data_IF_708969179119
#
_entry.id   IF_708969179119
#
_cell.length_a   1.000
_cell.length_b   1.000
_cell.length_c   1.000
_cell.angle_alpha   90.00
_cell.angle_beta   90.00
_cell.angle_gamma   90.00
#
_symmetry.space_group_name_H-M   'P 1'
#
loop_
_entity.id
_entity.type
_entity.pdbx_description
1 polymer ?
#
# COMPACT_ATOMS: atom_id res chain seq x y z
N UNK A 1 -10.26 -20.90 7.43
CA UNK A 1 -10.71 -21.21 6.60
C UNK A 1 -11.74 -20.90 5.60
N UNK A 2 -13.00 -19.93 5.88
CA UNK A 2 -14.06 -20.10 5.38
C UNK A 2 -14.22 -19.50 4.09
N UNK A 3 -13.29 -18.34 3.96
CA UNK A 3 -13.65 -17.40 2.51
C UNK A 3 -13.45 -17.80 0.92
N UNK A 4 -12.25 -18.73 0.86
CA UNK A 4 -11.35 -19.31 -0.57
C UNK A 4 -12.14 -20.28 -0.38
N UNK A 5 -13.08 -21.71 0.46
CA UNK A 5 -13.98 -22.45 0.00
C UNK A 5 -15.43 -22.36 -0.62
N UNK A 6 -15.89 -20.97 -0.08
CA UNK A 6 -17.13 -20.50 -0.47
C UNK A 6 -17.04 -19.70 -1.78
N UNK A 7 -16.10 -18.69 -2.27
CA UNK A 7 -15.80 -18.65 -3.46
C UNK A 7 -15.97 -20.00 -4.48
N UNK A 8 -14.81 -20.33 -3.93
CA UNK A 8 -14.26 -21.40 -5.15
C UNK A 8 -15.97 -22.29 -5.64
N UNK A 9 -16.89 -22.38 -4.49
CA UNK A 9 -17.88 -23.12 -4.74
C UNK A 9 -19.45 -22.36 -5.74
N UNK A 10 -19.03 -20.59 -5.52
CA UNK A 10 -19.58 -19.95 -6.31
C UNK A 10 -19.47 -20.03 -7.25
N UNK A 11 -18.02 -19.82 -7.89
CA UNK A 11 -17.27 -19.76 -8.76
C UNK A 11 -17.55 -20.90 -9.77
N UNK A 12 -17.56 -22.15 -8.82
CA UNK A 12 -17.82 -23.56 -9.90
C UNK A 12 -19.15 -23.72 -10.36
N UNK A 13 -20.66 -22.93 -9.74
CA UNK A 13 -21.63 -23.05 -9.93
C UNK A 13 -21.74 -21.75 -11.03
N UNK A 14 -20.78 -21.01 -10.99
CA UNK A 14 -21.60 -20.04 -11.96
C UNK A 14 -20.39 -20.31 -13.31
N UNK A 15 -19.62 -21.01 -13.96
CA UNK A 15 -18.69 -22.39 -14.90
C UNK A 15 -17.83 -21.07 -14.87
N UNK A 16 -16.80 -20.18 -13.91
CA UNK A 16 -15.91 -19.55 -13.44
C UNK A 16 -14.76 -20.53 -13.81
N UNK A 17 -13.81 -20.68 -14.01
CA UNK A 17 -12.47 -21.42 -13.87
C UNK A 17 -12.09 -20.89 -12.67
N UNK A 18 -11.57 -21.44 -11.63
CA UNK A 18 -10.58 -21.28 -10.20
C UNK A 18 -9.30 -21.36 -10.70
N UNK A 19 -8.85 -21.23 -11.93
CA UNK A 19 -7.47 -20.33 -12.41
C UNK A 19 -7.52 -19.19 -11.88
N UNK A 20 -9.14 -18.41 -11.93
CA UNK A 20 -8.93 -16.84 -12.16
C UNK A 20 -8.39 -16.28 -10.32
N UNK A 21 -8.62 -17.44 -9.97
CA UNK A 21 -8.28 -17.18 -8.18
C UNK A 21 -7.40 -17.25 -7.79
N UNK A 22 -6.98 -15.97 -7.31
CA UNK A 22 -5.66 -15.84 -6.62
C UNK A 22 -5.41 -15.47 -4.92
N UNK A 23 -5.18 -16.34 -4.36
CA UNK A 23 -4.68 -16.14 -3.04
C UNK A 23 -3.67 -15.70 -2.34
N UNK A 24 -3.02 -14.21 -1.48
CA UNK A 24 -2.26 -14.01 -0.73
C UNK A 24 -2.42 -14.14 0.63
N UNK A 25 -1.97 -14.82 1.54
CA UNK A 25 -2.20 -14.70 2.95
C UNK A 25 -0.72 -14.23 3.37
N UNK A 26 0.49 -14.22 2.95
CA UNK A 26 1.47 -14.53 3.76
C UNK A 26 2.34 -15.42 4.07
N UNK A 27 1.14 -16.75 4.35
CA UNK A 27 1.66 -18.25 4.78
C UNK A 27 2.41 -18.51 3.66
N UNK A 28 3.45 -19.01 4.13
CA UNK A 28 4.13 -19.75 2.73
C UNK A 28 3.44 -20.95 2.59
N UNK A 29 2.72 -21.36 3.65
CA UNK A 29 2.30 -22.96 2.99
C UNK A 29 0.67 -22.98 2.68
N UNK A 30 0.70 -21.52 2.13
CA UNK A 30 -1.03 -21.24 1.53
C UNK A 30 -0.39 -20.44 0.19
N UNK A 31 0.53 -19.91 0.38
CA UNK A 31 0.61 -18.69 -0.76
C UNK A 31 1.94 -19.16 -1.32
N UNK A 32 1.64 -19.50 -2.56
CA UNK A 32 3.09 -19.98 -3.62
C UNK A 32 3.79 -19.12 -4.16
N UNK A 33 5.20 -18.86 -4.51
CA UNK A 33 5.46 -18.47 -4.99
C UNK A 33 5.12 -17.79 -6.40
N UNK A 34 4.33 -18.21 -7.01
CA UNK A 34 3.66 -17.99 -8.26
C UNK A 34 2.67 -17.20 -8.02
N UNK A 35 1.28 -17.23 -6.88
CA UNK A 35 0.89 -16.38 -6.30
C UNK A 35 1.39 -14.97 -6.23
N UNK A 36 2.31 -15.11 -5.05
CA UNK A 36 3.30 -13.81 -5.12
C UNK A 36 3.87 -12.80 -6.85
N UNK A 37 4.00 -13.42 -7.76
CA UNK A 37 4.41 -13.45 -8.56
C UNK A 37 3.30 -12.73 -9.47
N UNK A 38 2.03 -13.72 -9.40
CA UNK A 38 1.24 -12.96 -10.20
C UNK A 38 0.19 -12.12 -9.40
N UNK A 39 0.62 -12.04 -7.90
CA UNK A 39 -0.16 -10.99 -7.67
C UNK A 39 0.65 -9.46 -7.59
N UNK A 40 1.87 -9.44 -7.89
CA UNK A 40 2.92 -8.18 -8.34
C UNK A 40 2.61 -7.61 -10.04
N UNK A 41 1.83 -8.83 -10.68
CA UNK A 41 1.66 -8.45 -11.96
C UNK A 41 0.38 -8.37 -12.62
N UNK A 42 -0.74 -8.57 -11.41
CA UNK A 42 -2.55 -8.17 -12.09
C UNK A 42 -2.63 -6.63 -13.03
N UNK A 43 -1.93 -5.96 -13.16
CA UNK A 43 -1.87 -4.83 -14.07
C UNK A 43 -1.17 -5.14 -15.30
N UNK A 44 -0.67 -5.89 -15.22
CA UNK A 44 0.50 -6.26 -16.44
C UNK A 44 -0.07 -7.32 -17.12
N UNK A 45 -0.83 -7.05 -18.65
CA UNK A 45 -1.62 -7.11 -19.63
C UNK A 45 -0.28 -8.12 -20.07
N UNK A 46 -1.34 -9.25 -20.55
CA UNK A 46 -0.52 -10.44 -21.17
C UNK A 46 0.49 -11.48 -19.93
N UNK A 47 0.27 -11.32 -18.38
CA UNK A 47 1.18 -12.08 -17.86
C UNK A 47 -0.25 -12.90 -17.11
N UNK A 48 0.12 -13.68 -16.75
CA UNK A 48 -0.56 -14.83 -15.64
C UNK A 48 -1.74 -14.01 -14.64
N UNK A 49 -0.83 -12.97 -13.81
CA UNK A 49 -1.18 -12.20 -13.32
C UNK A 49 -2.70 -11.56 -13.66
N UNK A 50 -2.67 -10.72 -15.00
CA UNK A 50 -3.39 -10.23 -15.75
C UNK A 50 -4.80 -10.89 -15.90
N UNK A 51 -5.18 -12.16 -15.56
CA UNK A 51 -5.80 -13.51 -16.06
C UNK A 51 -6.55 -13.78 -14.09
N UNK A 52 -5.94 -12.62 -13.42
CA UNK A 52 -6.90 -13.15 -12.43
C UNK A 52 -7.62 -12.11 -12.16
N UNK A 53 -9.12 -12.76 -11.41
CA UNK A 53 -10.34 -12.11 -11.29
C UNK A 53 -10.15 -11.91 -10.11
N UNK A 54 -10.14 -12.86 -9.18
CA UNK A 54 -10.63 -12.94 -7.77
C UNK A 54 -9.61 -12.91 -6.99
N UNK A 55 -9.50 -11.95 -5.97
CA UNK A 55 -8.12 -12.24 -5.25
C UNK A 55 -8.70 -12.21 -3.91
N UNK A 56 -8.12 -12.95 -2.76
CA UNK A 56 -8.53 -13.28 -1.24
C UNK A 56 -7.13 -12.88 -0.73
N UNK A 57 -7.20 -11.72 0.57
CA UNK A 57 -5.97 -11.23 0.53
C UNK A 57 -6.15 -11.61 1.98
N UNK A 58 -5.14 -11.60 2.82
CA UNK A 58 -5.08 -11.29 4.28
C UNK A 58 -3.94 -11.10 4.73
N UNK A 59 -4.07 -9.54 5.59
CA UNK A 59 -2.95 -9.01 6.22
C UNK A 59 -1.72 -8.05 4.89
N UNK A 60 -2.22 -8.96 3.49
CA UNK A 60 -1.42 -8.15 2.23
C UNK A 60 -2.10 -7.27 1.58
N UNK A 61 -1.29 -6.18 1.32
CA UNK A 61 -2.19 -4.93 -0.07
C UNK A 61 -2.44 -3.97 0.95
N UNK A 62 -2.18 -3.91 1.88
CA UNK A 62 -1.89 -2.90 2.55
C UNK A 62 -1.05 -1.62 2.33
N UNK A 63 0.49 -1.12 2.33
CA UNK A 63 1.31 -0.04 2.06
C UNK A 63 1.53 -0.82 0.54
N UNK A 64 2.07 0.22 -0.31
CA UNK A 64 2.38 0.08 -1.33
C UNK A 64 1.96 -0.90 -2.84
N UNK A 65 1.39 -1.51 -2.43
CA UNK A 65 0.17 -2.04 -3.17
C UNK A 65 -0.66 -1.32 -4.08
N UNK A 66 -0.46 -1.28 -5.57
CA UNK A 66 -1.00 -1.01 -6.95
C UNK A 66 -1.56 -1.33 -7.77
N UNK A 67 -2.87 -1.81 -7.29
CA UNK A 67 -3.76 -2.69 -8.80
C UNK A 67 -4.77 -1.45 -9.24
N UNK A 68 -4.66 -1.20 -10.04
CA UNK A 68 -5.88 -0.11 -10.72
C UNK A 68 -6.98 -0.73 -11.29
N UNK A 69 -6.18 -2.24 -11.90
CA UNK A 69 -7.85 -2.80 -12.32
C UNK A 69 -9.17 -3.25 -11.32
N UNK A 70 -8.79 -2.92 -10.18
CA UNK A 70 -9.24 -3.36 -8.86
C UNK A 70 -10.99 -2.65 -9.05
N UNK A 71 -11.88 -3.59 -9.05
CA UNK A 71 -13.13 -3.09 -9.10
C UNK A 71 -14.31 -3.29 -8.40
N UNK A 72 -13.81 -4.27 -7.81
CA UNK A 72 -15.01 -4.55 -5.95
C UNK A 72 -14.00 -4.92 -4.96
N UNK A 73 -14.30 -4.80 -4.27
CA UNK A 73 -13.83 -4.96 -2.44
C UNK A 73 -14.73 -5.63 -1.62
N UNK A 74 -14.63 -6.62 -1.25
CA UNK A 74 -15.24 -6.93 0.21
C UNK A 74 -14.52 -7.34 1.23
N UNK A 75 -15.20 -6.29 2.61
CA UNK A 75 -14.10 -6.86 3.64
C UNK A 75 -14.82 -7.56 4.96
N UNK A 76 -14.21 -9.28 4.23
CA UNK A 76 -14.76 -10.12 5.55
C UNK A 76 -14.77 -10.17 6.94
N UNK A 77 -13.71 -9.36 7.46
CA UNK A 77 -13.57 -8.88 8.79
C UNK A 77 -13.20 -7.47 8.92
N UNK A 78 -14.10 -7.47 10.29
CA UNK A 78 -13.71 -5.99 10.84
C UNK A 78 -12.38 -6.05 11.39
N UNK A 79 -11.50 -5.02 10.55
CA UNK A 79 -10.11 -4.41 11.00
C UNK A 79 -9.90 -3.70 12.01
N UNK A 80 -9.36 -3.47 13.18
CA UNK A 80 -8.80 -2.64 14.68
C UNK A 80 -8.60 -1.32 13.96
N UNK A 81 -8.53 -1.50 13.02
CA UNK A 81 -7.63 0.17 12.25
C UNK A 81 -8.64 0.81 10.89
N UNK A 82 -9.29 1.58 11.68
CA UNK A 82 -10.14 2.75 11.18
C UNK A 82 -9.99 3.46 9.76
N UNK A 83 -8.70 3.36 10.06
CA UNK A 83 -7.76 4.36 8.72
C UNK A 83 -7.34 2.98 7.87
N UNK A 84 -7.20 1.77 7.95
CA UNK A 84 -7.35 0.45 7.18
C UNK A 84 -8.79 0.69 6.04
N UNK A 85 -9.84 0.44 7.01
CA UNK A 85 -10.94 0.65 6.24
C UNK A 85 -11.52 1.19 5.21
N UNK A 86 -10.79 2.49 5.94
CA UNK A 86 -10.74 3.71 4.75
C UNK A 86 -10.29 3.49 3.02
N UNK A 87 -8.65 3.11 4.03
CA UNK A 87 -7.53 2.62 2.67
C UNK A 87 -7.89 1.42 2.11
N UNK A 88 -8.55 0.76 2.11
CA UNK A 88 -8.72 -0.73 1.68
C UNK A 88 -10.03 -0.51 0.39
N UNK A 89 -10.79 0.63 0.96
CA UNK A 89 -11.94 0.46 0.03
C UNK A 89 -11.74 1.52 -1.14
N UNK A 90 -11.08 2.86 -0.53
CA UNK A 90 -10.64 3.96 -1.68
C UNK A 90 -9.63 3.49 -2.24
N UNK A 91 -9.42 1.83 -2.94
CA UNK A 91 -8.68 1.51 -4.00
C UNK A 91 -9.36 1.23 -5.05
N UNK A 92 -10.21 0.58 -4.87
CA UNK A 92 -11.18 0.16 -6.09
C UNK A 92 -11.70 1.81 -6.64
N UNK A 93 -11.70 2.80 -5.78
CA UNK A 93 -12.19 4.55 -7.03
C UNK A 93 -10.86 4.88 -7.61
N UNK A 94 -9.97 3.94 -7.77
CA UNK A 94 -9.11 4.70 -8.72
C UNK A 94 -9.39 4.63 -10.11
N UNK A 95 -9.63 6.13 -10.72
CA UNK A 95 -9.42 6.10 -11.98
C UNK A 95 -8.44 5.08 -13.06
N UNK A 96 -9.33 4.17 -14.14
CA UNK A 96 -9.00 3.42 -14.93
C UNK A 96 -8.69 4.17 -16.18
N UNK A 97 -9.59 4.77 -17.01
CA UNK A 97 -10.35 5.09 -18.05
C UNK A 97 -10.35 6.40 -18.11
N UNK A 98 -10.76 7.35 -18.87
CA UNK A 98 -11.17 8.58 -19.04
C UNK A 98 -13.02 8.44 -18.52
N UNK A 99 -13.45 7.48 -18.49
CA UNK A 99 -14.97 7.29 -18.32
C UNK A 99 -15.05 6.48 -17.11
N UNK A 100 -15.80 6.77 -16.49
CA UNK A 100 -16.05 6.43 -14.63
C UNK A 100 -16.83 5.35 -14.87
N UNK A 101 -15.65 4.65 -14.21
CA UNK A 101 -16.07 2.95 -13.72
C UNK A 101 -16.99 2.85 -12.59
N UNK A 102 -17.74 2.19 -12.38
CA UNK A 102 -18.58 2.06 -10.78
C UNK A 102 -17.61 0.81 -10.37
N UNK A 103 -17.46 1.06 -8.98
CA UNK A 103 -16.98 0.15 -8.36
C UNK A 103 -17.89 -0.35 -6.95
N UNK A 104 -17.77 -1.18 -6.61
CA UNK A 104 -18.60 -2.14 -5.69
C UNK A 104 -17.45 -2.66 -4.71
N UNK A 105 -18.03 -2.28 -4.16
CA UNK A 105 -17.85 -2.01 -2.11
C UNK A 105 -18.74 -3.23 -1.11
N UNK A 106 -18.26 -4.76 -0.44
CA UNK A 106 -18.90 -5.17 -0.04
C UNK A 106 -18.46 -5.26 1.82
N UNK A 107 -19.68 -4.45 2.63
CA UNK A 107 -19.04 -3.79 3.70
C UNK A 107 -19.94 -4.71 4.90
N UNK A 108 -19.80 -5.04 5.87
CA UNK A 108 -20.46 -5.52 7.33
C UNK A 108 -21.04 -4.02 7.53
N UNK A 109 -22.14 -3.99 8.58
CA UNK A 109 -22.59 -3.09 9.00
C UNK A 109 -21.53 -2.15 9.97
N UNK A 110 -20.56 -2.54 10.23
CA UNK A 110 -19.48 -2.29 11.56
C UNK A 110 -18.68 -1.81 10.85
N UNK A 111 -18.00 -2.11 9.79
CA UNK A 111 -17.17 -1.60 8.62
C UNK A 111 -17.74 -0.95 8.20
N UNK A 112 -19.04 -0.70 7.63
CA UNK A 112 -20.11 1.25 7.01
C UNK A 112 -20.05 1.84 7.83
N UNK A 113 -20.23 1.51 9.35
CA UNK A 113 -20.50 2.81 10.13
C UNK A 113 -19.04 3.05 10.24
N UNK A 114 -17.92 2.43 10.24
CA UNK A 114 -16.42 2.93 10.81
C UNK A 114 -15.99 3.89 9.25
N UNK A 115 -16.62 3.40 8.00
CA UNK A 115 -16.03 4.11 6.89
C UNK A 115 -16.83 5.33 6.32
N UNK A 116 -18.09 5.33 7.35
CA UNK A 116 -18.90 6.60 7.10
C UNK A 116 -18.37 7.67 7.90
N UNK A 117 -18.02 7.18 9.24
CA UNK A 117 -17.15 8.21 10.27
C UNK A 117 -16.02 8.51 9.73
N UNK A 118 -15.04 7.58 8.86
CA UNK A 118 -13.83 8.42 8.80
C UNK A 118 -13.94 8.96 7.60
N UNK A 119 -14.89 8.74 6.75
CA UNK A 119 -15.37 9.65 5.24
C UNK A 119 -15.69 11.40 6.13
N UNK A 120 -16.80 11.24 6.73
CA UNK A 120 -17.28 12.36 7.43
C UNK A 120 -16.00 13.22 7.98
N UNK A 121 -15.50 12.69 8.77
CA UNK A 121 -14.40 12.98 9.47
C UNK A 121 -12.94 13.64 9.13
N UNK A 122 -12.41 12.69 7.64
CA UNK A 122 -11.59 13.52 7.27
C UNK A 122 -11.81 13.99 5.92
N UNK A 123 -12.73 13.97 5.19
CA UNK A 123 -13.74 14.51 3.90
C UNK A 123 -14.72 15.11 4.32
N UNK A 124 -15.57 15.28 5.23
CA UNK A 124 -16.67 16.10 5.32
C UNK A 124 -17.90 15.70 4.13
N UNK A 125 -17.79 14.08 3.78
CA UNK A 125 -18.30 13.52 2.94
C UNK A 125 -18.89 12.37 3.47
N UNK A 126 -20.07 11.87 2.88
CA UNK A 126 -21.03 10.78 3.74
C UNK A 126 -20.55 9.58 2.01
N UNK A 127 -21.19 7.68 2.69
CA UNK A 127 -20.80 7.27 1.87
C UNK A 127 -22.21 7.67 1.20
N UNK A 128 -23.25 8.15 1.66
CA UNK A 128 -24.93 8.50 0.69
C UNK A 128 -24.36 9.41 -0.50
N UNK A 129 -23.01 10.04 -0.34
CA UNK A 129 -22.44 10.92 -1.44
C UNK A 129 -22.03 9.95 -3.03
N UNK A 130 -21.54 9.30 -2.57
CA UNK A 130 -20.63 8.50 -3.91
C UNK A 130 -21.56 7.95 -4.97
N UNK A 131 -23.00 7.95 -4.66
CA UNK A 131 -24.34 7.76 -5.57
C UNK A 131 -24.67 8.61 -5.93
N UNK A 132 -24.73 9.45 -5.54
CA UNK A 132 -25.40 11.16 -6.13
C UNK A 132 -24.41 11.51 -7.78
N UNK A 133 -24.78 11.87 -8.67
CA UNK A 133 -24.17 12.36 -9.81
C UNK A 133 -23.16 13.54 -9.33
N UNK A 134 -22.46 14.12 -9.87
CA UNK A 134 -22.12 15.11 -9.37
C UNK A 134 -22.81 16.25 -9.02
N UNK A 135 -23.93 16.75 -8.46
CA UNK A 135 -24.76 18.58 -8.06
C UNK A 135 -24.22 19.08 -9.14
N UNK A 136 -24.73 19.44 -10.15
CA UNK A 136 -24.21 20.87 -10.98
C UNK A 136 -24.11 22.59 -10.04
N UNK A 137 -24.23 21.85 -8.57
CA UNK A 137 -23.89 22.96 -7.74
C UNK A 137 -22.72 23.31 -7.44
N UNK A 138 -21.58 23.33 -8.67
CA UNK A 138 -20.18 23.59 -8.29
C UNK A 138 -20.34 25.03 -7.44
N UNK A 139 -20.59 25.49 -6.59
CA UNK A 139 -19.49 26.45 -5.80
C UNK A 139 -18.45 26.54 -6.56
N UNK A 140 -18.20 28.20 -7.06
CA UNK A 140 -17.06 28.82 -7.54
C UNK A 140 -16.69 29.57 -6.66
N UNK A 141 -15.60 29.00 -5.74
CA UNK A 141 -14.70 29.89 -4.87
C UNK A 141 -13.49 30.15 -5.31
N UNK A 142 -13.43 31.80 -5.65
CA UNK A 142 -12.59 32.62 -5.72
C UNK A 142 -11.15 32.42 -4.93
N UNK A 143 -10.23 31.78 -4.76
CA UNK A 143 -9.45 31.66 -4.40
C UNK A 143 -8.53 32.81 -4.29
N UNK A 144 -8.57 33.93 -3.53
CA UNK A 144 -7.45 34.79 -3.56
C UNK A 144 -5.90 34.75 -3.52
N UNK A 145 -4.87 34.32 -3.90
CA UNK A 145 -3.75 33.97 -3.44
C UNK A 145 -3.17 35.16 -2.78
N UNK A 146 -2.39 34.97 -1.88
CA UNK A 146 -2.01 36.29 -1.02
C UNK A 146 -0.81 35.96 -1.06
N UNK A 147 0.38 37.32 -1.77
CA UNK A 147 1.56 37.28 -2.21
C UNK A 147 2.31 36.85 -0.69
N UNK A 148 3.27 36.02 -1.52
CA UNK A 148 4.26 35.62 -0.61
C UNK A 148 4.50 36.53 0.41
N UNK A 149 5.18 36.40 1.87
CA UNK A 149 6.08 37.65 2.46
C UNK A 149 7.24 37.94 1.55
N UNK A 150 6.93 39.26 1.51
CA UNK A 150 8.05 39.85 1.10
C UNK A 150 9.79 39.28 0.93
N UNK A 151 9.83 38.63 2.11
CA UNK A 151 11.41 37.85 2.31
C UNK A 151 11.02 37.02 3.73
N UNK A 152 11.58 36.04 3.50
CA UNK A 152 11.93 34.69 4.61
C UNK A 152 13.29 35.26 4.35
N UNK A 153 13.88 35.69 5.72
CA UNK A 153 15.44 35.51 6.23
C UNK A 153 15.70 33.78 6.26
N UNK A 154 16.70 33.15 6.06
CA UNK A 154 17.01 31.63 6.13
C UNK A 154 18.11 31.72 6.66
N UNK A 155 18.48 31.23 7.74
CA UNK A 155 19.99 31.22 7.83
C UNK A 155 20.50 29.69 7.55
N UNK A 156 21.48 30.29 6.86
CA UNK A 156 22.00 28.82 6.13
C UNK A 156 23.26 28.52 6.85
N UNK A 157 23.75 27.58 8.01
CA UNK A 157 24.76 27.08 8.39
C UNK A 157 25.43 26.18 7.50
N UNK A 158 26.91 26.43 6.99
CA UNK A 158 27.77 25.41 6.32
C UNK A 158 28.72 25.67 7.20
N UNK A 159 28.78 24.19 7.09
CA UNK A 159 30.37 23.41 7.38
C UNK A 159 30.91 23.41 6.72
N UNK A 160 32.17 24.28 6.46
CA UNK A 160 33.47 23.42 5.82
C UNK A 160 34.55 22.70 6.35
N UNK A 161 33.88 21.30 5.81
CA UNK A 161 35.62 20.58 6.93
C UNK A 161 36.48 20.67 5.82
N UNK A 162 37.76 21.23 6.52
CA UNK A 162 39.29 21.20 6.46
C UNK A 162 39.90 20.02 6.66
N UNK A 163 40.00 18.53 5.42
CA UNK A 163 40.80 17.74 5.63
C UNK A 163 42.23 18.30 6.43
N UNK A 164 42.41 17.46 7.59
CA UNK A 164 44.39 18.11 8.05
C UNK A 164 45.11 16.88 7.75
N UNK A 165 45.65 16.77 6.84
CA UNK A 165 47.24 15.69 7.29
C UNK A 165 47.60 16.10 8.01
N UNK A 166 47.80 15.25 9.01
CA UNK A 166 49.03 15.11 9.78
C UNK A 166 49.71 13.76 9.71
N UNK A 167 51.04 14.46 9.30
CA UNK A 167 52.40 13.41 9.52
C UNK A 167 52.44 12.83 10.72
N UNK A 168 52.37 11.94 11.63
CA UNK A 168 52.81 11.52 12.61
C UNK A 168 54.07 10.91 12.39
N UNK A 169 55.31 11.46 12.25
CA UNK A 169 56.99 10.81 12.14
C UNK A 169 57.34 9.82 13.01
N UNK A 170 56.69 9.67 14.30
CA UNK A 170 56.76 8.05 15.00
C UNK A 170 56.14 7.17 14.49
N UNK A 171 56.80 6.08 14.81
CA UNK A 171 55.98 5.16 14.46
C UNK A 171 55.04 4.26 15.70
N UNK A 172 53.76 4.11 14.79
CA UNK A 172 52.85 3.57 15.39
C UNK A 172 52.95 1.94 15.69
N UNK A 173 53.41 2.00 16.98
CA UNK A 173 53.45 0.58 17.84
C UNK A 173 52.20 0.21 18.24
N UNK A 174 51.40 -0.78 17.10
CA UNK A 174 50.26 -1.73 17.13
C UNK A 174 50.48 -2.34 18.67
N UNK A 175 50.99 -3.18 19.10
CA UNK A 175 51.01 -3.88 20.05
C UNK A 175 50.93 -5.35 19.61
N UNK A 176 51.21 -5.54 18.91
CA UNK A 176 50.99 -6.84 17.77
C UNK A 176 51.56 -8.39 18.09
N UNK A 177 52.78 -7.77 19.00
CA UNK A 177 53.60 -8.88 19.72
C UNK A 177 52.63 -8.98 21.30
N UNK A 178 51.63 -7.98 21.49
CA UNK A 178 51.30 -8.49 22.82
C UNK A 178 49.88 -9.41 22.46
N UNK A 179 49.33 -9.53 21.29
CA UNK A 179 48.08 -10.06 20.99
C UNK A 179 48.23 -11.73 21.17
N UNK A 180 47.73 -11.96 21.83
CA UNK A 180 46.89 -14.04 22.43
C UNK A 180 46.56 -14.18 21.37
N UNK A 181 47.40 -14.86 20.21
CA UNK A 181 46.49 -15.23 19.08
C UNK A 181 45.57 -16.48 19.42
N UNK A 182 45.55 -17.00 20.62
CA UNK A 182 44.36 -18.27 20.87
C UNK A 182 42.90 -17.28 20.97
N UNK A 183 42.76 -16.17 21.18
CA UNK A 183 41.68 -15.31 21.28
C UNK A 183 41.25 -15.15 20.03
N UNK A 184 41.84 -15.29 18.51
CA UNK A 184 41.27 -14.66 17.53
C UNK A 184 41.08 -15.78 16.41
N UNK A 185 40.00 -16.43 16.47
CA UNK A 185 40.06 -17.35 14.86
C UNK A 185 39.35 -17.12 14.02
N UNK A 186 40.11 -17.02 12.95
CA UNK A 186 39.66 -16.55 11.29
C UNK A 186 39.03 -17.67 11.06
N UNK A 187 37.59 -17.45 11.01
CA UNK A 187 36.46 -17.52 10.12
C UNK A 187 36.43 -17.35 8.97
N UNK A 188 37.67 -18.49 7.93
CA UNK A 188 37.55 -18.30 6.41
C UNK A 188 36.22 -18.62 6.11
#
# INVERSE_FOLDING_TARGET
>A
DVVRPAVEKVLSELGISLSTVLVNTGDPSVTKDEDIKNFNNLDVIGTEGSKKQFIILVEKGREGWNCRSLLGIALFRSPKSKVFVLQATMRCLRQLTKEQLKATIFLSKENYDTLDDELRKNYNMEISDFGKSPNTNKKVYKVRVLPPPRSIKMKRLWHEYSLIEKEYSAPVDFHLAELDESKYEAKM
#
